data_IF_715155243223
#
_entry.id   IF_715155243223
#
_cell.length_a   1.000
_cell.length_b   1.000
_cell.length_c   1.000
_cell.angle_alpha   90.00
_cell.angle_beta   90.00
_cell.angle_gamma   90.00
#
_symmetry.space_group_name_H-M   'P 1'
#
loop_
_entity.id
_entity.type
_entity.pdbx_description
1 polymer ?
#
# COMPACT_ATOMS: atom_id res chain seq x y z
N UNK A 1 -16.40 -37.29 -33.77
CA UNK A 1 -16.86 -36.05 -32.54
C UNK A 1 -18.14 -35.64 -32.33
N UNK A 2 -18.40 -35.82 -31.13
CA UNK A 2 -19.60 -36.10 -30.81
C UNK A 2 -20.38 -34.69 -30.42
N UNK A 3 -21.51 -33.93 -31.08
CA UNK A 3 -22.29 -32.76 -30.74
C UNK A 3 -22.04 -32.41 -29.34
N UNK A 4 -22.11 -31.21 -29.19
CA UNK A 4 -21.65 -30.46 -27.62
C UNK A 4 -23.34 -30.89 -27.04
N UNK A 5 -24.30 -31.06 -27.37
CA UNK A 5 -25.63 -31.43 -26.90
C UNK A 5 -26.00 -32.79 -26.42
N UNK A 6 -25.01 -33.59 -27.00
CA UNK A 6 -24.92 -34.97 -26.68
C UNK A 6 -24.13 -35.56 -25.26
N UNK A 7 -23.10 -34.65 -25.30
CA UNK A 7 -22.46 -34.66 -24.07
C UNK A 7 -23.27 -34.20 -22.44
N UNK A 8 -23.85 -33.00 -22.80
CA UNK A 8 -24.97 -32.70 -21.99
C UNK A 8 -25.94 -33.27 -21.25
N UNK A 9 -26.27 -33.97 -22.37
CA UNK A 9 -27.62 -35.58 -22.15
C UNK A 9 -26.88 -36.12 -21.45
N UNK A 10 -25.71 -36.78 -21.03
CA UNK A 10 -24.91 -38.09 -20.40
C UNK A 10 -25.04 -37.53 -19.11
N UNK A 11 -24.50 -36.01 -18.98
CA UNK A 11 -24.07 -35.72 -17.50
C UNK A 11 -25.58 -35.39 -16.57
N UNK A 12 -26.76 -34.97 -17.14
CA UNK A 12 -27.82 -34.88 -16.27
C UNK A 12 -28.58 -35.52 -16.05
N UNK A 13 -27.84 -37.50 -16.53
CA UNK A 13 -28.93 -38.35 -15.70
C UNK A 13 -28.23 -39.26 -14.24
N UNK A 14 -26.73 -38.83 -14.13
CA UNK A 14 -26.64 -39.51 -13.30
C UNK A 14 -27.17 -38.57 -11.65
N UNK A 15 -27.62 -39.31 -11.01
CA UNK A 15 -27.72 -38.85 -9.40
C UNK A 15 -26.74 -38.62 -8.99
N UNK A 16 -25.50 -37.43 -8.64
CA UNK A 16 -24.72 -37.50 -7.47
C UNK A 16 -25.62 -37.44 -6.02
N UNK A 17 -25.25 -38.51 -4.99
CA UNK A 17 -25.62 -39.05 -3.64
C UNK A 17 -24.45 -37.95 -3.18
N UNK A 18 -25.53 -36.71 -2.45
CA UNK A 18 -24.51 -35.19 -2.36
C UNK A 18 -24.39 -35.63 -0.37
N UNK A 19 -24.89 -36.87 0.54
CA UNK A 19 -24.45 -37.02 1.41
C UNK A 19 -23.32 -37.15 2.45
N UNK A 20 -22.02 -37.48 1.64
CA UNK A 20 -20.89 -37.99 2.02
C UNK A 20 -19.79 -36.40 2.38
N UNK A 21 -19.27 -35.54 1.19
CA UNK A 21 -18.46 -35.02 1.35
C UNK A 21 -18.73 -33.46 1.87
N UNK A 22 -17.84 -33.04 2.40
CA UNK A 22 -17.74 -31.51 3.29
C UNK A 22 -17.59 -30.43 1.92
N UNK A 23 -17.59 -30.87 0.65
CA UNK A 23 -17.62 -30.10 -0.53
C UNK A 23 -18.64 -29.74 -1.17
N UNK A 24 -19.32 -28.75 -1.16
CA UNK A 24 -20.66 -28.14 -1.89
C UNK A 24 -19.99 -27.38 -3.15
N UNK A 25 -19.83 -28.30 -4.13
CA UNK A 25 -19.78 -27.60 -5.68
C UNK A 25 -21.09 -27.16 -6.12
N UNK A 26 -21.43 -26.22 -5.86
CA UNK A 26 -22.49 -25.31 -6.87
C UNK A 26 -22.00 -25.02 -8.42
N UNK A 27 -22.89 -26.17 -9.27
CA UNK A 27 -22.96 -25.86 -10.83
C UNK A 27 -23.77 -25.10 -11.04
N UNK A 28 -23.57 -23.80 -11.42
CA UNK A 28 -24.35 -22.99 -12.33
C UNK A 28 -24.37 -23.24 -14.00
N UNK A 29 -25.27 -23.33 -14.67
CA UNK A 29 -25.16 -23.09 -16.17
C UNK A 29 -26.00 -21.88 -16.59
N UNK A 30 -25.23 -21.16 -17.25
CA UNK A 30 -25.61 -20.08 -17.90
C UNK A 30 -26.17 -20.49 -19.31
N UNK A 31 -27.65 -20.39 -19.75
CA UNK A 31 -27.90 -20.78 -21.45
C UNK A 31 -27.74 -19.18 -22.16
N UNK A 32 -27.04 -19.32 -22.76
CA UNK A 32 -26.84 -18.68 -23.81
C UNK A 32 -25.11 -18.78 -24.37
N UNK A 33 -24.06 -18.64 -23.67
CA UNK A 33 -22.69 -18.52 -23.65
C UNK A 33 -22.39 -19.18 -22.70
N UNK A 34 -21.84 -20.29 -22.83
CA UNK A 34 -21.84 -21.07 -21.68
C UNK A 34 -20.56 -20.64 -20.54
N UNK A 35 -20.50 -20.53 -19.57
CA UNK A 35 -19.32 -20.28 -18.63
C UNK A 35 -20.03 -21.25 -17.15
N UNK A 36 -18.87 -21.91 -17.19
CA UNK A 36 -19.25 -23.02 -16.24
C UNK A 36 -18.07 -22.59 -14.60
N UNK A 37 -18.78 -21.56 -13.95
CA UNK A 37 -18.26 -21.54 -12.62
C UNK A 37 -18.58 -22.18 -11.92
N UNK A 38 -17.15 -22.92 -11.49
CA UNK A 38 -17.11 -23.53 -10.70
C UNK A 38 -16.30 -23.40 -9.21
N UNK A 39 -17.16 -23.01 -8.38
CA UNK A 39 -16.87 -22.37 -7.03
C UNK A 39 -16.25 -23.50 -5.97
N UNK A 40 -15.15 -23.50 -6.60
CA UNK A 40 -14.51 -24.39 -5.40
C UNK A 40 -14.57 -23.23 -4.30
N UNK A 41 -14.81 -23.85 -2.74
CA UNK A 41 -14.80 -23.05 -1.59
C UNK A 41 -13.34 -23.59 -1.28
N UNK A 42 -12.71 -22.67 -1.67
CA UNK A 42 -11.03 -22.34 -0.73
C UNK A 42 -11.06 -21.76 0.01
N UNK A 43 -10.76 -22.46 1.48
CA UNK A 43 -10.61 -21.83 2.67
C UNK A 43 -10.48 -20.33 2.55
N UNK A 44 -11.06 -19.82 3.38
CA UNK A 44 -10.78 -18.04 3.16
C UNK A 44 -9.11 -18.12 3.74
N UNK A 45 -8.41 -17.42 3.37
CA UNK A 45 -7.13 -16.70 3.80
C UNK A 45 -7.05 -15.41 3.87
N UNK A 46 -6.75 -15.46 5.08
CA UNK A 46 -6.25 -13.70 5.21
C UNK A 46 -4.63 -12.85 4.86
N UNK A 47 -4.51 -12.56 4.10
CA UNK A 47 -3.15 -12.15 3.79
C UNK A 47 -2.64 -10.88 4.45
N UNK A 48 -1.60 -10.79 5.33
CA UNK A 48 -1.31 -9.84 6.01
C UNK A 48 0.27 -9.77 5.56
N UNK A 49 0.36 -9.83 4.27
CA UNK A 49 1.73 -9.32 3.74
C UNK A 49 1.97 -7.48 3.17
N UNK A 50 3.00 -7.41 3.80
CA UNK A 50 3.50 -5.78 3.92
C UNK A 50 3.55 -5.36 2.52
N UNK A 51 3.73 -6.06 1.25
CA UNK A 51 3.43 -5.92 -0.35
C UNK A 51 4.47 -6.77 -1.06
N UNK A 52 3.64 -7.28 -2.03
CA UNK A 52 2.58 -6.98 -2.54
C UNK A 52 1.48 -7.07 -1.57
N UNK A 53 0.18 -6.33 -1.06
CA UNK A 53 -0.29 -6.51 -0.27
C UNK A 53 -1.92 -6.76 -0.46
N UNK A 54 -2.91 -7.14 0.13
CA UNK A 54 -4.54 -7.51 -0.28
C UNK A 54 -5.24 -6.33 -1.01
N UNK A 55 -6.17 -7.06 -1.92
CA UNK A 55 -6.75 -6.14 -2.78
C UNK A 55 -7.72 -5.84 -2.39
N UNK A 56 -9.17 -4.76 -2.64
CA UNK A 56 -10.65 -5.42 -2.04
C UNK A 56 -10.97 -6.24 -3.22
N UNK A 57 -11.88 -7.45 -2.66
CA UNK A 57 -12.29 -8.45 -3.31
C UNK A 57 -13.65 -7.87 -4.84
N UNK A 58 -14.46 -6.46 -4.51
CA UNK A 58 -14.14 -6.10 -4.94
C UNK A 58 -14.21 -5.52 -6.42
N UNK A 59 -12.87 -4.90 -6.16
CA UNK A 59 -12.34 -4.60 -7.43
C UNK A 59 -11.59 -5.91 -8.02
N UNK A 60 -11.03 -6.98 -7.20
CA UNK A 60 -10.47 -7.78 -8.11
C UNK A 60 -11.62 -8.52 -8.99
N UNK A 61 -13.02 -8.94 -8.82
CA UNK A 61 -13.93 -9.35 -9.40
C UNK A 61 -14.36 -8.22 -10.80
N UNK A 62 -14.48 -6.99 -10.21
CA UNK A 62 -14.65 -6.24 -11.18
C UNK A 62 -13.69 -6.58 -12.34
N UNK A 63 -12.07 -6.16 -11.87
CA UNK A 63 -11.06 -6.25 -13.08
C UNK A 63 -11.09 -7.83 -13.88
N UNK A 64 -11.41 -8.81 -12.92
CA UNK A 64 -11.92 -10.50 -13.66
C UNK A 64 -13.08 -9.86 -14.89
N UNK A 65 -14.31 -9.57 -14.45
CA UNK A 65 -15.05 -8.84 -15.35
C UNK A 65 -14.96 -8.51 -16.98
N UNK A 66 -13.67 -7.46 -16.71
CA UNK A 66 -13.24 -6.52 -17.43
C UNK A 66 -12.22 -6.70 -18.33
N UNK A 67 -11.75 -8.35 -17.66
CA UNK A 67 -10.26 -8.46 -18.03
C UNK A 67 -10.06 -9.44 -19.68
N UNK A 68 -11.42 -9.39 -20.44
CA UNK A 68 -10.96 -9.88 -21.78
C UNK A 68 -11.87 -8.68 -22.35
N UNK A 69 -12.69 -7.70 -22.06
CA UNK A 69 -13.18 -6.81 -22.86
C UNK A 69 -13.67 -5.76 -21.34
N UNK A 70 -12.99 -4.20 -21.64
CA UNK A 70 -13.00 -3.33 -21.18
C UNK A 70 -14.45 -2.90 -21.06
N UNK A 71 -15.40 -2.95 -20.29
CA UNK A 71 -16.49 -2.07 -20.57
C UNK A 71 -17.06 -2.55 -21.96
N UNK A 72 -16.91 -3.84 -22.16
CA UNK A 72 -17.58 -4.42 -23.60
C UNK A 72 -16.75 -3.74 -24.88
N UNK A 73 -16.03 -3.25 -25.18
CA UNK A 73 -15.21 -2.30 -26.41
C UNK A 73 -14.59 -3.88 -26.94
N UNK A 74 -14.40 -4.90 -26.45
CA UNK A 74 -13.92 -6.48 -26.99
C UNK A 74 -12.44 -6.11 -27.37
N UNK A 75 -11.70 -5.49 -26.11
CA UNK A 75 -10.09 -5.33 -26.06
C UNK A 75 -10.05 -5.25 -24.22
N UNK A 76 -9.03 -6.16 -23.89
CA UNK A 76 -8.41 -6.15 -22.47
C UNK A 76 -7.82 -4.99 -22.10
N UNK A 77 -7.79 -4.34 -20.98
CA UNK A 77 -7.02 -3.06 -20.69
C UNK A 77 -5.70 -3.33 -21.28
N UNK A 78 -5.15 -4.36 -20.76
CA UNK A 78 -3.40 -4.45 -21.02
C UNK A 78 -3.68 -4.28 -22.45
N UNK A 79 -4.15 -4.82 -23.42
CA UNK A 79 -4.16 -4.26 -25.23
C UNK A 79 -4.51 -3.53 -25.63
N UNK A 80 -5.23 -2.18 -25.21
CA UNK A 80 -5.56 -0.97 -25.65
C UNK A 80 -4.27 -0.12 -25.67
N UNK A 81 -4.40 0.88 -26.33
CA UNK A 81 -3.31 1.57 -26.79
C UNK A 81 -3.27 2.29 -25.37
N UNK A 82 -1.90 2.61 -24.81
CA UNK A 82 -2.19 3.94 -23.57
C UNK A 82 -2.47 5.13 -24.06
N UNK A 83 -1.99 5.22 -25.59
CA UNK A 83 -2.32 7.02 -26.10
C UNK A 83 -4.03 6.62 -26.96
N UNK A 84 -4.85 6.16 -26.31
CA UNK A 84 -6.18 5.47 -26.77
C UNK A 84 -7.42 6.52 -25.64
N UNK A 85 -8.36 6.40 -26.48
CA UNK A 85 -9.53 7.45 -25.52
C UNK A 85 -9.60 6.84 -24.07
N UNK A 86 -9.88 5.58 -24.39
CA UNK A 86 -10.19 4.20 -23.37
C UNK A 86 -9.07 4.95 -22.42
N UNK A 87 -8.06 4.62 -22.30
CA UNK A 87 -6.77 4.72 -21.38
C UNK A 87 -7.09 6.11 -20.72
N UNK A 88 -7.02 7.00 -21.80
CA UNK A 88 -6.85 8.51 -21.39
C UNK A 88 -8.43 8.27 -20.35
N UNK A 89 -9.21 7.73 -20.72
CA UNK A 89 -10.51 8.10 -19.61
C UNK A 89 -9.96 7.49 -18.18
N UNK A 90 -9.12 6.55 -18.42
CA UNK A 90 -9.06 5.41 -17.72
C UNK A 90 -8.15 6.44 -16.23
N UNK A 91 -7.10 6.63 -16.94
CA UNK A 91 -5.77 8.04 -16.27
C UNK A 91 -6.61 8.85 -15.51
N UNK A 92 -7.28 9.80 -16.28
CA UNK A 92 -8.06 10.60 -15.57
C UNK A 92 -9.11 10.44 -14.51
N UNK A 93 -9.47 9.09 -14.47
CA UNK A 93 -10.69 8.57 -13.41
C UNK A 93 -9.85 8.20 -12.04
N UNK A 94 -8.40 7.80 -12.25
CA UNK A 94 -7.47 7.20 -10.81
C UNK A 94 -6.83 8.90 -10.64
N UNK A 95 -6.46 9.67 -11.36
CA UNK A 95 -6.06 11.58 -11.22
C UNK A 95 -7.25 12.07 -10.19
N UNK A 96 -8.55 11.68 -11.10
CA UNK A 96 -9.66 12.17 -10.20
C UNK A 96 -10.03 11.51 -8.91
N UNK A 97 -9.77 10.46 -9.10
CA UNK A 97 -9.87 9.52 -7.82
C UNK A 97 -9.60 10.16 -6.32
N UNK A 98 -7.82 9.92 -6.97
CA UNK A 98 -6.65 10.78 -5.76
C UNK A 98 -7.07 11.97 -5.08
N UNK A 99 -6.94 12.87 -6.44
CA UNK A 99 -7.94 14.35 -6.16
C UNK A 99 -8.73 14.44 -5.19
N UNK A 100 -9.84 13.95 -5.54
CA UNK A 100 -11.45 13.82 -4.82
C UNK A 100 -11.03 13.38 -3.16
N UNK A 101 -10.22 12.09 -3.18
CA UNK A 101 -10.38 11.80 -2.35
C UNK A 101 -9.30 12.22 -0.92
N UNK A 102 -8.53 13.12 -1.26
CA UNK A 102 -7.65 13.94 -0.45
C UNK A 102 -7.40 15.67 -0.84
N UNK A 103 -8.84 15.74 -0.93
CA UNK A 103 -9.10 17.53 -1.26
C UNK A 103 -7.77 17.86 -1.98
N UNK A 104 -6.93 17.68 -3.22
CA UNK A 104 -5.91 17.81 -3.88
C UNK A 104 -6.23 19.53 -4.43
N UNK A 105 -5.74 20.31 -4.10
CA UNK A 105 -5.41 21.66 -4.87
C UNK A 105 -5.19 21.51 -6.26
N UNK A 106 -5.72 22.78 -7.36
CA UNK A 106 -5.54 22.50 -8.63
C UNK A 106 -3.70 22.57 -8.97
N UNK A 107 -3.06 23.66 -8.14
CA UNK A 107 -1.44 24.26 -8.21
C UNK A 107 -1.15 22.62 -7.80
N UNK A 108 -1.77 20.96 -7.81
CA UNK A 108 -0.57 20.18 -7.41
C UNK A 108 -0.82 19.59 -8.69
N UNK A 109 0.17 18.42 -9.42
CA UNK A 109 0.36 17.68 -10.54
C UNK A 109 0.24 16.00 -9.46
N UNK A 110 -0.59 15.01 -9.80
CA UNK A 110 -0.89 13.69 -9.68
C UNK A 110 0.12 12.86 -10.98
N UNK A 111 1.03 12.05 -10.59
CA UNK A 111 1.28 11.32 -11.74
C UNK A 111 1.65 10.02 -11.12
N UNK A 112 1.83 9.09 -12.21
CA UNK A 112 1.80 7.94 -11.81
C UNK A 112 3.10 7.17 -12.71
N UNK A 113 4.51 7.01 -12.47
CA UNK A 113 5.44 6.29 -12.38
C UNK A 113 6.01 4.80 -12.44
N UNK A 114 6.86 4.59 -12.67
CA UNK A 114 7.25 3.07 -12.49
C UNK A 114 8.42 3.42 -11.37
N UNK A 115 9.15 1.97 -11.22
CA UNK A 115 9.99 1.92 -10.37
C UNK A 115 10.10 1.83 -9.07
N UNK A 116 9.06 2.06 -8.40
CA UNK A 116 8.19 2.14 -6.78
C UNK A 116 8.49 2.92 -6.10
N UNK A 117 8.52 3.05 -5.18
CA UNK A 117 9.45 4.39 -3.93
C UNK A 117 10.33 4.15 -4.12
N UNK A 118 11.30 3.07 -4.04
CA UNK A 118 12.48 3.17 -4.36
C UNK A 118 13.36 3.76 -5.22
N UNK A 119 12.62 4.48 -6.61
CA UNK A 119 13.11 5.10 -7.50
C UNK A 119 13.21 6.67 -7.01
N UNK A 120 12.36 6.58 -5.74
CA UNK A 120 12.01 8.43 -5.44
C UNK A 120 12.92 8.92 -4.38
N UNK A 121 13.71 7.89 -3.80
CA UNK A 121 14.79 7.67 -2.69
C UNK A 121 16.09 8.36 -3.84
N UNK A 122 15.54 7.91 -5.37
CA UNK A 122 17.16 8.63 -5.96
C UNK A 122 16.62 9.83 -6.91
N UNK A 123 15.52 9.98 -7.34
CA UNK A 123 14.42 10.90 -8.19
C UNK A 123 14.46 11.99 -7.75
N UNK A 124 13.93 11.93 -6.02
CA UNK A 124 13.70 13.57 -5.29
C UNK A 124 15.22 14.15 -5.48
N UNK A 125 16.33 13.65 -4.83
CA UNK A 125 17.61 14.37 -4.78
C UNK A 125 18.18 15.08 -6.25
N UNK A 126 18.04 13.52 -6.99
CA UNK A 126 18.64 14.34 -8.61
C UNK A 126 17.48 15.41 -9.02
N UNK A 127 16.22 16.07 -8.73
CA UNK A 127 15.14 16.79 -9.21
C UNK A 127 15.42 18.15 -8.51
N UNK A 128 16.24 17.75 -7.29
CA UNK A 128 15.69 19.29 -6.03
C UNK A 128 16.91 18.60 -4.83
N UNK A 129 17.95 18.48 -4.87
CA UNK A 129 19.36 18.90 -4.34
C UNK A 129 20.65 18.84 -5.00
N UNK A 130 21.15 19.95 -5.56
CA UNK A 130 22.49 20.04 -6.15
C UNK A 130 23.87 19.60 -5.29
N UNK A 131 25.23 19.88 -5.66
CA UNK A 131 26.18 19.23 -5.26
C UNK A 131 26.55 19.91 -3.53
N UNK A 132 26.25 21.05 -3.83
CA UNK A 132 26.36 21.72 -2.77
C UNK A 132 24.88 22.73 -1.68
N UNK A 133 24.29 21.74 -2.36
CA UNK A 133 23.09 22.24 -1.43
C UNK A 133 23.04 20.90 -0.11
N UNK A 134 21.67 21.46 0.71
CA UNK A 134 21.46 20.62 1.62
C UNK A 134 20.01 20.18 1.96
N UNK A 135 19.73 18.78 2.24
CA UNK A 135 18.36 18.57 2.64
C UNK A 135 18.56 17.59 3.89
N UNK A 136 17.39 18.18 4.43
CA UNK A 136 17.07 17.72 5.85
C UNK A 136 16.39 16.43 6.12
N UNK A 137 16.96 15.59 6.63
CA UNK A 137 16.01 13.93 6.68
C UNK A 137 15.67 13.78 8.70
N UNK A 138 14.63 12.95 8.49
CA UNK A 138 13.94 12.19 10.34
C UNK A 138 13.54 11.19 9.56
N UNK A 139 14.93 10.34 10.39
CA UNK A 139 15.24 8.97 10.09
C UNK A 139 14.46 8.07 11.57
N UNK A 140 13.09 7.38 11.10
CA UNK A 140 12.76 6.59 12.13
C UNK A 140 11.94 5.14 12.13
N UNK A 141 13.45 4.53 10.95
CA UNK A 141 12.89 3.38 10.63
C UNK A 141 13.82 2.99 8.96
N UNK A 142 14.04 1.96 8.13
CA UNK A 142 14.82 1.53 7.31
C UNK A 142 14.75 2.57 5.87
N UNK A 143 13.38 2.47 6.09
CA UNK A 143 13.33 3.64 4.52
C UNK A 143 13.90 4.74 4.77
N UNK A 144 13.35 5.27 5.76
CA UNK A 144 14.40 6.35 5.92
C UNK A 144 15.87 6.48 5.77
N UNK A 145 16.40 5.41 6.05
CA UNK A 145 17.73 5.16 6.17
C UNK A 145 18.33 4.89 4.66
N UNK A 146 17.41 4.54 4.09
CA UNK A 146 17.71 4.03 2.67
C UNK A 146 17.54 5.37 1.57
N UNK A 147 16.57 6.16 2.23
CA UNK A 147 16.18 7.32 1.86
C UNK A 147 17.55 8.54 1.73
N UNK A 148 18.64 8.57 2.71
CA UNK A 148 19.34 9.71 3.13
C UNK A 148 20.57 8.46 2.19
N UNK A 149 20.90 7.45 2.06
CA UNK A 149 21.75 7.01 1.31
C UNK A 149 21.85 7.51 0.11
N UNK A 150 20.65 7.48 -0.47
CA UNK A 150 20.60 7.72 -2.17
C UNK A 150 20.80 9.12 -2.29
N UNK A 151 20.67 10.12 -1.32
CA UNK A 151 20.57 11.53 -1.35
C UNK A 151 22.03 11.93 -0.95
N UNK A 152 22.82 11.25 -0.43
CA UNK A 152 24.31 11.75 0.23
C UNK A 152 24.61 11.54 -1.32
N UNK A 153 24.41 10.68 -2.75
CA UNK A 153 25.09 10.61 -4.16
C UNK A 153 25.36 12.07 -4.87
N UNK A 154 23.83 12.80 -4.14
CA UNK A 154 23.68 13.91 -4.74
C UNK A 154 24.42 15.43 -4.24
N UNK A 155 23.93 15.58 -2.88
CA UNK A 155 24.14 16.70 -2.46
C UNK A 155 24.87 16.71 -0.83
N UNK A 156 24.62 17.34 0.02
CA UNK A 156 24.87 17.31 1.33
C UNK A 156 23.52 16.78 1.91
N UNK A 157 23.07 15.85 2.89
CA UNK A 157 22.18 15.81 3.80
C UNK A 157 22.87 15.67 5.46
N UNK A 158 21.60 16.04 5.93
CA UNK A 158 21.94 16.41 7.42
C UNK A 158 20.39 16.03 8.20
N UNK A 159 20.79 14.66 9.03
CA UNK A 159 19.92 14.35 9.57
C UNK A 159 19.36 14.66 11.20
N UNK A 160 18.14 15.48 10.63
CA UNK A 160 18.03 16.58 11.99
C UNK A 160 17.27 15.35 13.18
N UNK A 161 16.63 14.55 13.07
CA UNK A 161 16.48 13.15 13.71
C UNK A 161 16.50 11.84 13.58
N UNK A 162 17.05 11.02 14.39
CA UNK A 162 17.18 9.48 14.13
C UNK A 162 16.56 9.06 14.99
N UNK A 163 15.47 8.11 15.31
CA UNK A 163 15.30 7.02 16.57
C UNK A 163 16.45 5.73 16.44
N UNK A 164 17.18 5.56 15.54
CA UNK A 164 18.43 4.63 15.84
C UNK A 164 18.74 3.75 16.69
N UNK A 165 19.59 4.86 17.77
CA UNK A 165 19.73 4.59 19.03
C UNK A 165 18.88 3.73 20.04
N UNK A 166 17.58 4.01 19.71
CA UNK A 166 16.29 3.48 20.45
C UNK A 166 15.99 2.25 19.64
N UNK A 167 16.37 1.80 18.53
CA UNK A 167 15.80 0.53 17.81
C UNK A 167 14.96 1.43 17.15
N UNK A 168 14.83 2.27 16.63
CA UNK A 168 13.55 2.82 15.58
C UNK A 168 11.64 2.72 15.91
N UNK A 169 11.75 3.26 17.35
CA UNK A 169 10.89 2.63 18.33
C UNK A 169 9.64 4.11 17.78
N UNK A 170 10.23 4.99 17.99
CA UNK A 170 9.42 6.48 18.22
C UNK A 170 10.30 7.15 17.19
N UNK A 171 8.74 8.54 16.98
CA UNK A 171 8.95 9.73 16.28
C UNK A 171 9.16 10.63 17.53
N UNK A 172 10.05 11.65 16.61
CA UNK A 172 10.26 12.98 17.06
C UNK A 172 8.65 13.58 17.41
N UNK A 173 8.74 14.36 18.36
CA UNK A 173 7.55 15.39 18.23
C UNK A 173 8.46 16.62 17.61
N UNK A 174 7.27 17.43 16.77
CA UNK A 174 7.54 18.74 16.04
C UNK A 174 8.45 19.73 16.65
N UNK A 175 8.14 20.03 17.79
CA UNK A 175 8.77 21.39 18.69
C UNK A 175 10.85 20.77 19.12
N UNK A 176 10.99 19.42 18.62
CA UNK A 176 12.33 18.87 18.97
C UNK A 176 12.95 18.75 17.50
N UNK A 177 12.65 19.37 16.47
CA UNK A 177 12.68 19.53 15.52
C UNK A 177 13.89 20.60 15.25
N UNK A 178 14.97 20.40 14.25
CA UNK A 178 15.57 21.73 13.96
C UNK A 178 16.03 21.78 12.69
N UNK A 179 15.21 22.45 11.81
CA UNK A 179 16.06 22.40 10.41
C UNK A 179 16.93 23.45 10.06
N UNK A 180 17.65 22.96 9.08
CA UNK A 180 18.78 23.57 8.35
C UNK A 180 18.09 24.45 7.71
N UNK A 181 18.43 26.16 7.88
CA UNK A 181 18.19 27.08 7.60
C UNK A 181 17.76 27.46 5.88
N UNK A 182 18.66 27.17 5.07
CA UNK A 182 18.34 27.30 3.86
C UNK A 182 18.35 25.35 2.83
N UNK A 183 17.52 24.22 4.23
CA UNK A 183 17.33 23.43 3.16
C UNK A 183 16.52 22.97 2.14
N UNK A 184 17.17 22.51 1.02
CA UNK A 184 16.24 22.76 -0.46
C UNK A 184 14.42 21.68 0.07
N UNK A 185 14.72 20.81 0.73
CA UNK A 185 14.01 20.01 1.74
C UNK A 185 13.96 19.49 2.90
N UNK A 186 12.78 18.83 3.83
CA UNK A 186 12.95 18.16 4.32
C UNK A 186 12.08 16.51 4.00
N UNK A 187 12.50 15.68 4.12
CA UNK A 187 12.39 14.32 3.96
C UNK A 187 11.56 13.54 5.18
N UNK A 188 10.69 13.18 4.92
CA UNK A 188 10.48 12.02 6.03
C UNK A 188 9.54 10.56 5.63
N UNK A 189 9.76 9.52 6.55
CA UNK A 189 8.51 8.27 5.93
C UNK A 189 7.44 8.73 7.64
N UNK A 190 6.27 8.75 6.44
CA UNK A 190 5.23 9.17 7.61
C UNK A 190 4.43 7.46 8.22
N UNK A 191 5.04 6.68 7.85
CA UNK A 191 4.73 5.33 8.44
C UNK A 191 5.45 4.33 8.18
N UNK A 192 6.88 3.84 8.59
CA UNK A 192 7.51 3.25 8.65
C UNK A 192 7.11 1.41 8.68
N UNK A 193 7.06 0.95 7.45
CA UNK A 193 6.47 -0.46 7.35
C UNK A 193 6.95 -1.71 8.08
N UNK A 194 8.62 -1.75 8.63
CA UNK A 194 9.37 -2.60 8.86
C UNK A 194 9.38 -2.45 10.11
N UNK A 195 9.20 -1.47 11.09
CA UNK A 195 9.10 -1.20 11.94
C UNK A 195 7.95 -0.94 12.89
N UNK A 196 6.91 -0.60 11.94
CA UNK A 196 5.25 -0.34 12.00
C UNK A 196 5.37 0.89 13.27
N UNK A 197 6.56 2.00 13.24
CA UNK A 197 6.16 3.01 13.40
C UNK A 197 5.91 4.40 12.68
N UNK A 198 4.89 5.22 13.24
CA UNK A 198 3.88 5.91 12.44
C UNK A 198 3.42 6.94 12.74
N UNK A 199 3.83 8.36 12.02
CA UNK A 199 3.89 10.04 12.63
C UNK A 199 2.36 9.79 12.78
N UNK A 200 2.15 10.59 13.98
CA UNK A 200 0.39 11.23 14.61
C UNK A 200 0.07 12.58 14.11
N UNK A 201 1.47 12.78 13.60
CA UNK A 201 0.79 14.53 13.19
C UNK A 201 1.84 14.47 11.77
N UNK A 202 1.08 15.62 11.34
CA UNK A 202 1.96 16.16 9.64
C UNK A 202 2.98 17.12 9.57
N UNK A 203 3.63 16.55 9.42
CA UNK A 203 5.15 17.87 9.95
C UNK A 203 4.86 19.01 9.33
N UNK A 204 4.97 20.18 10.08
CA UNK A 204 5.61 21.26 9.76
C UNK A 204 6.72 21.82 9.04
N UNK A 205 7.46 22.08 8.16
CA UNK A 205 8.56 22.43 7.44
C UNK A 205 8.73 23.85 7.66
N UNK A 206 7.44 24.80 8.24
CA UNK A 206 7.67 26.21 7.59
C UNK A 206 7.82 26.62 5.97
N UNK A 207 9.06 27.33 6.11
CA UNK A 207 9.13 27.56 4.78
C UNK A 207 9.85 26.57 3.98
N UNK A 208 10.18 25.29 4.28
CA UNK A 208 11.14 24.56 3.94
C UNK A 208 9.99 23.30 3.34
N UNK A 209 10.47 23.03 1.57
CA UNK A 209 9.53 21.94 1.24
C UNK A 209 9.56 20.79 2.12
N UNK A 210 8.31 20.11 2.28
CA UNK A 210 8.05 19.15 3.08
C UNK A 210 7.93 17.69 2.11
N UNK A 211 8.92 16.89 2.05
CA UNK A 211 8.94 15.56 0.99
C UNK A 211 8.46 14.53 1.94
N UNK A 212 7.06 13.99 1.49
CA UNK A 212 6.88 12.59 2.40
C UNK A 212 6.85 11.04 1.65
N UNK A 213 7.52 9.86 1.77
CA UNK A 213 7.01 8.76 1.88
C UNK A 213 5.94 8.46 2.51
N UNK A 214 4.20 8.23 1.85
CA UNK A 214 3.47 7.57 2.68
C UNK A 214 3.14 6.20 2.37
N UNK A 215 4.10 5.73 1.68
CA UNK A 215 3.54 4.36 0.89
C UNK A 215 2.77 3.63 1.20
N UNK A 216 2.68 3.34 2.86
CA UNK A 216 2.19 2.59 3.45
C UNK A 216 1.10 2.78 4.38
N UNK A 217 0.95 4.19 4.48
CA UNK A 217 -0.21 4.53 4.77
C UNK A 217 -1.29 5.83 4.12
N UNK A 218 -0.78 6.41 2.36
CA UNK A 218 -1.64 7.31 1.60
C UNK A 218 -2.89 6.38 1.51
N UNK A 219 -3.69 7.29 1.74
CA UNK A 219 -5.43 7.53 1.27
C UNK A 219 -6.18 6.46 2.75
N UNK A 220 -5.33 6.27 3.84
CA UNK A 220 -5.56 5.42 5.30
C UNK A 220 -6.43 6.27 6.11
N UNK A 221 -5.81 7.71 6.36
CA UNK A 221 -6.72 8.75 6.84
C UNK A 221 -6.43 10.52 5.87
N UNK A 222 -7.23 11.15 6.47
CA UNK A 222 -7.21 12.67 5.97
C UNK A 222 -5.62 13.11 5.76
N UNK A 223 -5.29 14.10 5.20
CA UNK A 223 -4.43 14.60 4.98
C UNK A 223 -4.85 16.35 4.58
N UNK A 224 -3.75 16.72 5.31
CA UNK A 224 -3.66 18.13 4.84
C UNK A 224 -2.36 18.54 3.81
N UNK A 225 -2.71 18.02 2.49
CA UNK A 225 -2.02 18.28 1.23
C UNK A 225 -1.60 19.52 1.40
N UNK A 226 -1.27 20.94 1.78
CA UNK A 226 -0.67 21.84 1.79
C UNK A 226 0.54 21.97 2.31
N UNK A 227 0.29 21.75 3.28
CA UNK A 227 1.86 21.17 3.87
C UNK A 227 3.03 20.27 3.34
N UNK A 228 2.29 19.80 2.04
CA UNK A 228 3.73 19.22 1.34
C UNK A 228 3.88 19.59 0.09
N UNK A 229 5.00 19.68 -0.33
CA UNK A 229 5.36 19.78 -1.44
C UNK A 229 5.54 19.18 -2.44
N UNK A 230 6.01 17.52 -1.83
CA UNK A 230 5.78 16.41 -2.61
C UNK A 230 5.50 15.01 -1.55
N UNK A 231 4.29 14.59 -1.96
CA UNK A 231 4.44 13.13 -1.59
C UNK A 231 4.56 12.16 -2.83
N UNK A 232 5.10 10.92 -2.23
CA UNK A 232 4.88 9.68 -2.48
C UNK A 232 4.52 8.59 -2.28
N UNK A 233 4.43 7.60 -3.14
CA UNK A 233 3.66 6.10 -2.53
C UNK A 233 3.72 5.18 -3.70
N UNK A 234 4.59 3.58 -3.29
CA UNK A 234 4.42 2.88 -3.82
C UNK A 234 2.96 1.88 -3.70
N UNK A 235 2.23 1.46 -5.12
CA UNK A 235 1.29 1.44 -5.04
C UNK A 235 0.22 0.36 -4.15
N UNK A 236 1.86 -0.76 -4.28
CA UNK A 236 1.25 -2.13 -4.06
C UNK A 236 0.80 -2.32 -2.42
N UNK A 237 0.93 -1.72 -1.51
CA UNK A 237 0.95 -1.36 -0.21
C UNK A 237 -0.68 -1.27 -0.14
N UNK A 238 -1.09 0.11 -0.08
CA UNK A 238 -2.82 0.57 -0.05
C UNK A 238 -3.48 1.24 -0.86
N UNK A 239 -3.02 0.90 -2.31
CA UNK A 239 -3.95 1.98 -3.43
C UNK A 239 -3.96 1.18 -4.49
N UNK A 240 -2.69 -0.15 -4.92
CA UNK A 240 -3.69 -0.58 -5.86
C UNK A 240 -2.30 -2.05 -5.86
N UNK A 241 -1.60 -2.74 -6.78
CA UNK A 241 -0.86 -3.30 -7.31
C UNK A 241 0.84 -2.58 -7.43
N UNK A 242 2.04 -4.28 -7.64
CA UNK A 242 3.07 -3.73 -7.87
C UNK A 242 2.96 -3.06 -8.93
N UNK A 243 4.05 -1.73 -9.30
CA UNK A 243 4.68 -1.39 -10.56
C UNK A 243 3.64 0.04 -11.05
N UNK A 244 3.40 0.69 -9.85
CA UNK A 244 3.02 1.42 -9.91
C UNK A 244 3.12 2.78 -9.30
N UNK A 245 3.86 4.01 -9.19
CA UNK A 245 4.35 4.63 -7.85
C UNK A 245 2.78 6.25 -7.88
N UNK A 246 2.80 6.52 -7.02
CA UNK A 246 1.90 7.52 -7.16
C UNK A 246 2.75 8.82 -6.83
N UNK A 247 2.64 10.08 -7.74
CA UNK A 247 3.60 11.17 -6.99
C UNK A 247 2.33 11.99 -6.92
N UNK A 248 2.01 13.32 -5.88
CA UNK A 248 1.54 14.24 -5.27
C UNK A 248 2.47 15.67 -5.35
N UNK A 249 2.34 16.18 -6.56
CA UNK A 249 3.86 17.19 -6.62
C UNK A 249 2.98 18.92 -6.89
N UNK A 250 3.04 19.86 -5.82
CA UNK A 250 2.93 21.07 -5.63
C UNK A 250 3.99 21.85 -7.05
N UNK A 251 3.56 23.02 -7.98
CA UNK A 251 3.90 23.20 -9.07
C UNK A 251 5.08 24.07 -8.87
N UNK A 252 5.13 24.86 -7.57
CA UNK A 252 6.87 25.77 -7.51
C UNK A 252 7.40 24.55 -7.07
N UNK A 253 6.82 23.59 -6.71
CA UNK A 253 8.68 22.91 -6.26
C UNK A 253 9.00 21.90 -7.95
N UNK A 254 7.68 21.43 -8.87
CA UNK A 254 8.42 21.41 -10.38
C UNK A 254 8.63 22.18 -10.99
N UNK A 255 9.02 23.70 -10.82
CA UNK A 255 9.26 24.56 -11.16
C UNK A 255 11.24 24.91 -11.22
N UNK A 256 11.64 23.92 -9.78
CA UNK A 256 12.53 23.89 -9.77
C UNK A 256 13.47 22.68 -10.27
N UNK A 257 12.89 22.06 -10.64
CA UNK A 257 13.79 20.99 -12.15
C UNK A 257 14.96 21.26 -12.73
N UNK A 258 15.61 20.75 -12.30
CA UNK A 258 17.02 21.14 -13.68
C UNK A 258 16.90 21.13 -14.89
N UNK A 259 16.97 21.86 -15.98
CA UNK A 259 16.50 22.03 -16.89
C UNK A 259 17.46 20.60 -18.08
N UNK A 260 18.64 20.58 -17.42
CA UNK A 260 19.40 19.05 -18.32
C UNK A 260 18.99 17.78 -17.23
N UNK A 261 17.94 17.34 -16.88
CA UNK A 261 17.60 16.45 -16.22
C UNK A 261 17.47 15.03 -17.06
N UNK A 262 17.79 13.81 -17.12
CA UNK A 262 17.20 12.91 -18.18
C UNK A 262 15.74 12.73 -17.99
N UNK A 263 15.02 12.66 -18.97
CA UNK A 263 13.54 12.77 -19.31
C UNK A 263 12.82 11.92 -18.24
N UNK A 264 13.19 10.45 -18.58
CA UNK A 264 12.57 9.83 -17.54
C UNK A 264 12.39 9.86 -15.90
N UNK A 265 13.45 10.34 -15.83
CA UNK A 265 13.66 10.93 -13.88
C UNK A 265 13.23 12.53 -14.05
N UNK A 266 12.92 13.17 -15.00
CA UNK A 266 12.42 14.60 -14.81
C UNK A 266 10.94 14.97 -14.64
N UNK A 267 10.67 15.02 -13.40
CA UNK A 267 9.14 14.97 -12.90
C UNK A 267 8.29 16.16 -13.94
N UNK A 268 8.71 16.79 -14.23
CA UNK A 268 8.53 18.34 -15.21
C UNK A 268 8.22 18.01 -16.27
N UNK A 269 8.87 16.90 -17.12
CA UNK A 269 8.66 16.03 -18.28
C UNK A 269 7.66 15.05 -18.46
N UNK A 270 7.64 14.67 -17.18
CA UNK A 270 6.41 13.17 -16.89
C UNK A 270 4.99 14.08 -16.70
N UNK A 271 5.18 15.45 -15.64
CA UNK A 271 4.11 15.82 -15.51
C UNK A 271 3.44 17.18 -17.17
N UNK A 272 4.45 17.47 -17.71
CA UNK A 272 3.85 17.94 -18.65
C UNK A 272 3.04 16.79 -20.44
N UNK A 273 3.51 15.79 -19.94
CA UNK A 273 3.06 14.72 -20.70
C UNK A 273 2.14 13.61 -19.62
N UNK A 274 1.31 14.20 -18.90
CA UNK A 274 0.26 13.58 -17.86
C UNK A 274 0.41 12.14 -17.74
N UNK A 275 1.85 12.21 -16.56
CA UNK A 275 2.16 10.58 -16.96
C UNK A 275 2.35 9.51 -18.07
N UNK A 276 2.68 9.91 -19.32
CA UNK A 276 2.50 9.09 -20.55
C UNK A 276 3.76 9.53 -21.52
N UNK A 277 4.94 10.49 -20.67
CA UNK A 277 5.91 10.71 -21.69
C UNK A 277 6.69 9.08 -22.65
N UNK A 278 6.66 7.83 -21.40
CA UNK A 278 6.45 6.72 -22.03
C UNK A 278 5.42 5.94 -21.55
N UNK A 279 5.66 4.47 -21.94
CA UNK A 279 4.30 3.55 -21.71
C UNK A 279 3.86 3.25 -20.50
N UNK A 280 2.87 3.96 -19.68
CA UNK A 280 2.75 3.30 -18.58
C UNK A 280 2.66 2.23 -18.07
N UNK A 281 2.05 1.51 -16.90
CA UNK A 281 1.82 0.70 -16.52
C UNK A 281 -0.04 0.64 -16.50
N UNK A 282 -0.47 0.51 -17.79
CA UNK A 282 -2.19 0.35 -17.86
C UNK A 282 -2.95 -0.33 -17.08
N UNK A 283 -2.61 -1.77 -16.87
CA UNK A 283 -3.38 -2.80 -15.81
C UNK A 283 -3.10 -1.68 -14.57
N UNK A 284 -2.24 -1.54 -13.98
CA UNK A 284 -1.89 -1.37 -12.74
C UNK A 284 -2.51 0.08 -12.51
N UNK A 285 -2.66 1.33 -12.95
CA UNK A 285 -2.82 2.34 -13.64
C UNK A 285 -4.88 2.20 -13.17
N UNK A 286 -5.25 1.14 -13.93
CA UNK A 286 -6.98 0.61 -14.01
C UNK A 286 -7.07 0.04 -12.77
N UNK A 287 -6.17 -1.11 -11.85
CA UNK A 287 -6.59 -1.04 -11.26
C UNK A 287 -6.71 -0.11 -9.79
N UNK A 288 -5.92 1.00 -9.66
CA UNK A 288 -6.00 2.14 -8.86
C UNK A 288 -7.08 2.79 -9.19
N UNK A 289 -7.69 3.06 -10.25
CA UNK A 289 -8.61 3.49 -10.68
C UNK A 289 -10.34 3.30 -9.80
N UNK A 290 -9.95 2.21 -10.13
CA UNK A 290 -11.51 1.09 -8.99
C UNK A 290 -10.87 0.89 -7.43
N UNK A 291 -9.88 0.95 -7.12
CA UNK A 291 -9.21 1.08 -5.80
C UNK A 291 -9.94 2.34 -5.30
N UNK A 292 -9.51 3.58 -5.81
CA UNK A 292 -10.80 4.90 -5.61
C UNK A 292 -11.70 4.48 -5.73
N UNK A 293 -12.63 4.11 -6.71
CA UNK A 293 -13.89 4.07 -6.57
C UNK A 293 -14.46 3.04 -5.32
N UNK A 294 -13.63 2.05 -5.01
CA UNK A 294 -14.06 1.36 -3.92
C UNK A 294 -14.01 2.21 -2.65
N UNK A 295 -13.05 2.71 -2.55
CA UNK A 295 -12.71 3.95 -1.37
C UNK A 295 -14.05 4.98 -1.12
N UNK A 296 -14.77 5.48 -2.33
CA UNK A 296 -15.70 6.04 -2.19
C UNK A 296 -16.90 5.60 -1.92
N UNK A 297 -17.32 4.75 -2.27
CA UNK A 297 -18.14 3.71 -1.93
C UNK A 297 -18.06 3.38 -0.02
N UNK A 298 -17.12 3.35 0.16
CA UNK A 298 -16.61 2.79 1.48
C UNK A 298 -16.91 4.04 2.36
N UNK A 299 -17.41 5.37 1.74
CA UNK A 299 -17.50 6.43 2.61
C UNK A 299 -16.24 7.72 2.58
N UNK A 300 -15.38 7.33 1.56
CA UNK A 300 -13.80 7.87 1.69
C UNK A 300 -12.99 7.89 2.81
N UNK A 301 -12.26 8.88 2.58
CA UNK A 301 -10.79 7.96 3.64
C UNK A 301 -11.48 8.69 5.13
N UNK A 302 -11.99 9.84 5.53
CA UNK A 302 -12.54 9.59 6.64
C UNK A 302 -13.31 8.44 7.41
N UNK A 303 -14.09 7.74 6.38
CA UNK A 303 -14.65 6.56 7.11
C UNK A 303 -13.89 5.44 7.10
N UNK A 304 -12.72 5.61 6.72
CA UNK A 304 -11.39 4.23 6.21
C UNK A 304 -10.73 4.41 7.35
N UNK A 305 -10.49 5.80 7.47
CA UNK A 305 -9.77 5.74 8.88
C UNK A 305 -10.48 5.15 10.15
N UNK A 306 -12.05 5.67 10.33
CA UNK A 306 -12.64 5.06 11.59
C UNK A 306 -12.17 3.34 11.47
N UNK A 307 -12.33 2.22 10.22
CA UNK A 307 -12.20 1.23 10.12
C UNK A 307 -10.40 0.56 10.22
N UNK A 308 -9.88 1.60 9.79
CA UNK A 308 -8.43 1.49 10.09
C UNK A 308 -8.13 1.18 12.08
N UNK A 309 -8.37 2.45 12.40
CA UNK A 309 -7.82 2.18 14.29
C UNK A 309 -8.77 1.44 14.37
N UNK A 310 -10.17 0.71 14.49
CA UNK A 310 -10.40 -0.48 15.35
C UNK A 310 -9.84 -2.00 14.35
N UNK A 311 -9.65 -1.92 13.09
CA UNK A 311 -8.47 -2.89 13.41
C UNK A 311 -7.42 -2.97 13.66
N UNK A 312 -6.56 -2.25 14.23
CA UNK A 312 -5.18 -1.66 14.60
C UNK A 312 -5.49 -2.03 16.19
N UNK A 313 -6.84 -1.33 16.78
CA UNK A 313 -7.14 -1.39 18.34
C UNK A 313 -6.99 -2.96 18.78
N UNK A 314 -7.48 -3.75 18.06
CA UNK A 314 -7.80 -5.25 17.80
C UNK A 314 -6.56 -5.80 18.33
N UNK A 315 -5.98 -5.83 17.13
CA UNK A 315 -4.41 -6.57 17.62
C UNK A 315 -3.57 -5.64 18.73
N UNK A 316 -3.87 -4.29 18.86
CA UNK A 316 -2.90 -3.55 19.82
C UNK A 316 -3.47 -4.03 21.21
N UNK A 317 -4.54 -4.37 21.33
CA UNK A 317 -5.36 -5.01 22.28
C UNK A 317 -4.59 -6.20 22.96
N UNK A 318 -4.99 -7.41 22.26
CA UNK A 318 -4.33 -8.51 22.36
C UNK A 318 -3.24 -8.60 22.51
N UNK A 319 -1.71 -7.61 22.07
CA UNK A 319 -0.14 -7.62 22.89
C UNK A 319 0.09 -6.90 23.59
N UNK A 320 -1.62 -5.84 24.12
CA UNK A 320 -1.52 -4.88 25.60
C UNK A 320 -1.95 -5.88 26.57
N UNK A 321 -2.47 -6.65 26.14
CA UNK A 321 -3.09 -7.19 27.31
C UNK A 321 -2.51 -9.19 27.53
N UNK A 322 -1.50 -9.26 26.76
CA UNK A 322 -0.45 -10.50 26.81
C UNK A 322 0.27 -10.75 27.84
N UNK A 323 0.65 -9.71 29.01
CA UNK A 323 1.55 -9.79 30.12
C UNK A 323 2.26 -9.69 29.60
N UNK A 324 3.16 -9.25 28.39
CA UNK A 324 4.32 -9.40 27.85
C UNK A 324 4.84 -10.04 27.15
N UNK A 325 4.02 -11.53 26.99
CA UNK A 325 4.29 -12.62 26.15
C UNK A 325 4.21 -11.92 24.60
N UNK A 326 3.86 -11.06 24.36
CA UNK A 326 4.14 -10.45 22.90
C UNK A 326 4.65 -8.90 23.78
N UNK A 327 5.56 -8.64 22.78
CA UNK A 327 6.60 -7.32 22.94
C UNK A 327 6.08 -6.74 21.28
N UNK A 328 5.25 -5.66 21.75
CA UNK A 328 4.99 -4.55 20.67
C UNK A 328 6.60 -3.88 20.19
N UNK A 329 6.42 -3.62 18.99
CA UNK A 329 8.20 -2.80 18.55
C UNK A 329 8.10 -1.38 19.18
N UNK A 330 6.77 -0.90 18.22
CA UNK A 330 6.46 0.64 18.21
C UNK A 330 6.40 1.00 19.42
N UNK A 331 6.35 2.60 20.50
CA UNK A 331 6.29 3.04 21.44
C UNK A 331 4.72 3.12 21.59
N UNK A 332 3.54 3.05 22.16
CA UNK A 332 2.49 3.51 22.11
C UNK A 332 1.76 4.63 21.02
N UNK A 333 2.98 5.74 21.69
CA UNK A 333 2.63 6.93 20.78
C UNK A 333 2.60 6.82 19.31
N UNK A 334 3.77 6.10 18.57
CA UNK A 334 4.37 5.67 17.55
C UNK A 334 3.56 4.55 16.97
N UNK A 335 2.70 4.17 17.79
CA UNK A 335 2.30 2.95 16.42
C UNK A 335 1.21 2.67 15.38
N UNK A 336 1.65 2.06 14.40
CA UNK A 336 1.34 2.29 12.79
C UNK A 336 -0.52 1.63 13.14
N UNK A 337 -1.11 2.08 12.53
CA UNK A 337 -2.37 2.07 11.74
C UNK A 337 -1.94 0.89 11.03
N UNK A 338 -1.31 0.87 10.25
CA UNK A 338 -1.10 -0.05 9.11
C UNK A 338 -0.08 -1.40 9.16
N UNK A 339 0.57 -0.87 10.34
CA UNK A 339 1.94 -2.40 10.15
C UNK A 339 1.90 -2.82 11.64
N UNK A 340 1.30 -3.49 12.14
CA UNK A 340 1.51 -4.45 13.40
C UNK A 340 2.40 -5.18 13.68
N UNK A 341 3.48 -4.82 14.67
CA UNK A 341 4.58 -5.12 14.62
C UNK A 341 4.91 -5.48 15.61
N UNK A 342 5.18 -6.93 16.69
CA UNK A 342 5.70 -7.18 17.87
C UNK A 342 6.82 -9.03 17.82
N UNK A 343 7.04 -9.18 18.61
CA UNK A 343 7.69 -9.68 19.02
C UNK A 343 7.54 -11.27 19.80
N UNK A 344 8.14 -12.15 20.09
CA UNK A 344 7.42 -13.20 21.59
C UNK A 344 9.15 -13.34 22.09
N UNK A 345 8.44 -14.25 23.17
CA UNK A 345 9.88 -14.21 23.67
C UNK A 345 11.22 -15.15 23.16
N UNK A 346 10.50 -15.98 22.37
CA UNK A 346 11.87 -16.80 21.49
C UNK A 346 12.13 -16.17 20.22
N UNK A 347 12.76 -16.68 19.44
CA UNK A 347 12.95 -17.07 17.88
C UNK A 347 12.03 -18.31 17.63
N UNK A 348 12.44 -19.47 18.00
CA UNK A 348 11.61 -20.68 18.10
C UNK A 348 9.59 -20.59 18.11
N UNK A 349 9.61 -19.67 19.27
CA UNK A 349 8.07 -19.22 19.45
C UNK A 349 7.60 -18.26 18.25
N UNK A 350 8.09 -17.74 17.93
CA UNK A 350 7.96 -16.87 16.45
C UNK A 350 7.42 -17.84 15.58
N UNK A 351 8.82 -18.65 15.06
CA UNK A 351 8.61 -19.63 13.90
C UNK A 351 7.46 -20.32 13.93
N UNK A 352 7.40 -21.22 15.04
CA UNK A 352 5.83 -21.64 15.57
C UNK A 352 4.96 -21.15 15.40
N UNK A 353 4.66 -19.50 16.17
CA UNK A 353 3.40 -19.00 15.62
C UNK A 353 3.30 -18.63 14.38
N UNK A 354 4.28 -18.38 13.25
CA UNK A 354 4.38 -18.36 11.95
C UNK A 354 3.70 -19.30 11.14
N UNK A 355 4.24 -20.51 11.60
CA UNK A 355 3.46 -22.31 11.24
C UNK A 355 2.27 -22.26 11.46
N UNK A 356 2.12 -21.88 12.68
CA UNK A 356 0.74 -22.70 13.18
C UNK A 356 -0.45 -21.59 12.62
N UNK A 357 -0.15 -20.00 12.56
CA UNK A 357 -1.09 -19.45 12.01
C UNK A 357 -1.26 -19.48 10.44
N UNK A 358 -0.13 -20.17 9.51
CA UNK A 358 -0.69 -20.17 7.82
C UNK A 358 -1.27 -21.39 8.40
N UNK A 359 -0.81 -22.15 8.98
CA UNK A 359 -1.95 -23.73 8.43
C UNK A 359 -3.81 -22.98 9.39
N UNK A 360 -4.00 -21.92 9.97
CA UNK A 360 -4.94 -21.23 10.50
C UNK A 360 -5.30 -20.29 9.24
N UNK A 361 -4.91 -20.36 8.13
CA UNK A 361 -5.19 -19.58 7.09
C UNK A 361 -5.06 -18.05 7.38
N UNK A 362 -4.02 -18.08 8.37
CA UNK A 362 -3.02 -16.69 8.63
C UNK A 362 -2.04 -15.95 7.87
N UNK A 363 -1.94 -15.69 6.60
CA UNK A 363 -0.50 -15.85 5.80
C UNK A 363 -0.02 -14.46 5.96
N UNK A 364 1.54 -14.84 5.87
CA UNK A 364 2.46 -13.48 5.90
C UNK A 364 2.47 -12.65 6.88
N UNK A 365 2.40 -13.10 8.12
CA UNK A 365 2.57 -13.05 8.99
C UNK A 365 4.23 -12.62 9.77
N UNK A 366 5.19 -13.54 8.63
CA UNK A 366 6.52 -13.43 9.39
C UNK A 366 6.93 -11.92 9.42
N UNK A 367 7.98 -11.48 9.78
CA UNK A 367 8.31 -10.18 10.31
C UNK A 367 9.50 -9.94 9.19
N UNK A 368 10.04 -8.30 9.00
CA UNK A 368 11.15 -8.37 7.97
C UNK A 368 12.62 -9.54 8.29
N UNK A 369 13.14 -9.67 7.33
CA UNK A 369 14.52 -10.16 7.54
C UNK A 369 15.22 -9.92 8.74
N UNK A 370 15.26 -7.97 8.50
CA UNK A 370 16.82 -7.35 9.10
C UNK A 370 16.09 -7.34 10.49
N UNK A 371 14.90 -6.96 10.80
CA UNK A 371 14.13 -7.38 12.08
C UNK A 371 13.88 -8.59 12.88
N UNK A 372 13.04 -9.11 11.99
CA UNK A 372 12.83 -10.59 12.64
C UNK A 372 11.21 -10.51 13.24
N UNK A 373 10.60 -11.27 14.07
CA UNK A 373 9.62 -11.32 14.93
C UNK A 373 8.30 -11.13 13.79
N UNK A 374 7.03 -10.57 14.17
CA UNK A 374 5.82 -10.79 13.67
C UNK A 374 5.20 -9.45 12.97
N UNK A 375 4.74 -9.26 11.67
CA UNK A 375 4.29 -8.18 10.97
C UNK A 375 2.97 -8.54 10.81
N UNK A 376 2.05 -8.03 11.31
CA UNK A 376 0.30 -7.89 10.42
C UNK A 376 0.65 -6.51 9.78
N UNK A 377 0.48 -6.97 8.81
CA UNK A 377 -0.18 -5.48 7.54
C UNK A 377 -1.92 -5.62 7.35
N UNK A 378 -2.19 -4.45 7.79
CA UNK A 378 -3.75 -4.16 7.75
C UNK A 378 -4.04 -3.35 6.95
N UNK A 379 -3.62 -3.24 5.95
CA UNK A 379 -3.76 -1.83 4.67
C UNK A 379 -5.49 -1.72 4.79
N UNK A 380 -6.53 -0.96 4.13
CA UNK A 380 -7.37 -0.30 3.80
C UNK A 380 -8.30 -1.40 3.14
N UNK A 381 -7.64 -2.40 2.45
CA UNK A 381 -8.60 -3.95 1.89
C UNK A 381 -8.61 -4.83 2.48
N UNK A 382 -7.74 -4.59 4.03
CA UNK A 382 -7.87 -6.33 4.91
C UNK A 382 -9.06 -5.90 5.29
N UNK A 383 -9.63 -6.97 5.77
CA UNK A 383 -10.91 -7.15 6.38
C UNK A 383 -11.00 -7.28 7.98
N UNK A 384 -11.78 -6.48 8.65
CA UNK A 384 -12.04 -6.24 9.88
C UNK A 384 -11.65 -7.57 10.72
N UNK A 385 -12.36 -8.40 10.48
CA UNK A 385 -12.79 -9.80 11.03
C UNK A 385 -11.48 -10.61 10.62
N UNK A 386 -10.21 -10.26 9.60
CA UNK A 386 -9.22 -11.16 9.84
C UNK A 386 -8.47 -10.56 10.88
N UNK A 387 -8.32 -9.46 11.21
CA UNK A 387 -7.91 -8.86 12.46
C UNK A 387 -8.01 -9.41 14.11
N UNK A 388 -9.61 -9.70 13.93
CA UNK A 388 -10.23 -10.11 15.13
C UNK A 388 -9.67 -11.86 14.82
N UNK A 389 -9.95 -12.40 13.98
CA UNK A 389 -9.25 -13.80 14.41
C UNK A 389 -8.08 -13.98 14.68
N UNK A 390 -7.05 -13.12 13.92
CA UNK A 390 -5.61 -12.96 14.51
C UNK A 390 -5.57 -13.20 15.56
N UNK A 391 -6.65 -11.85 16.50
CA UNK A 391 -6.19 -11.48 18.31
C UNK A 391 -6.61 -12.66 18.39
N UNK A 392 -7.73 -13.13 18.36
CA UNK A 392 -8.84 -14.57 18.66
C UNK A 392 -6.90 -15.65 18.77
N UNK A 393 -6.28 -15.90 17.62
CA UNK A 393 -5.36 -17.25 17.99
C UNK A 393 -4.45 -16.58 18.50
N UNK A 394 -3.81 -15.06 18.75
CA UNK A 394 -2.83 -14.28 19.62
C UNK A 394 -3.03 -15.05 20.67
N UNK A 395 -4.24 -14.96 21.37
CA UNK A 395 -4.86 -14.99 22.41
C UNK A 395 -4.47 -16.25 22.81
N UNK A 396 -5.04 -17.07 22.09
CA UNK A 396 -5.02 -19.14 22.14
C UNK A 396 -3.66 -19.45 22.38
N UNK A 397 -2.86 -19.13 21.31
CA UNK A 397 -1.32 -19.19 21.23
C UNK A 397 -0.66 -18.97 22.50
N UNK A 398 -0.90 -17.69 23.29
CA UNK A 398 -0.41 -17.26 24.30
C UNK A 398 -0.46 -17.89 25.30
N UNK A 399 -1.89 -18.62 25.47
CA UNK A 399 -2.26 -18.91 27.02
C UNK A 399 -1.48 -20.69 26.90
N UNK A 400 -1.31 -21.41 25.28
CA UNK A 400 -0.71 -22.21 25.34
C UNK A 400 0.69 -22.37 25.48
N UNK A 401 1.74 -21.46 25.18
CA UNK A 401 2.45 -21.36 25.22
C UNK A 401 3.45 -20.23 26.56
N UNK A 402 2.91 -19.47 27.04
CA UNK A 402 3.15 -18.36 28.11
C UNK A 402 2.97 -19.34 29.60
#
# INVERSE_FOLDING_TARGET
>A
MKKIPEIIAECCCKSVDLSSSPACVIVFFYFRYGILLINSMTEKIYNFSAGPAILPVEVLLKAQNELLSLNGIGMSVMEISHRSRHFEHILHQAENGIRQLLDIPENYKILFLQGGASLQFSMIPLNFLGKSETADYIVTGAWGVKAVKEAEKCGNVNVIFSSAEMGFKSTPAQEELRFSPNAEYVHYTSNETIEGVEFKYELDGGVIPVVCDASSNILSKPLDIEKYALIYAGAQKNIGPSGVTLIIIRDDLLARVPQNQHSLLDYRAIAANESMLNTPNTWGIYIVSLVCEWLKEKGGVPAMEKINREKARVLYNAIDASDGFYAGHAEKSARSLMNVTFRLPSPELESRFCAESESAGLNGLKGHRSVGGIRASIYNAFPKEGAEILADFMNDFAQKNG
#
